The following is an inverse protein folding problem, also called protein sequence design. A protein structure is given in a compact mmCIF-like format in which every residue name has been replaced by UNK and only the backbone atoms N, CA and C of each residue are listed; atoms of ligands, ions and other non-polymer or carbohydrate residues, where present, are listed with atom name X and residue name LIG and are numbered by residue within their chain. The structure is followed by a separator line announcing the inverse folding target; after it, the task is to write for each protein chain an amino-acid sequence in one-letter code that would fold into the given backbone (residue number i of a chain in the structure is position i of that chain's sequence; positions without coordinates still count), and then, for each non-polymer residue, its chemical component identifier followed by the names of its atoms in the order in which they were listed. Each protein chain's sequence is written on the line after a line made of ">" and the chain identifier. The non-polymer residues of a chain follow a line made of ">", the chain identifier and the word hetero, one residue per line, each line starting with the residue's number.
data_IF_124662234675
#
_entry.id   IF_124662234675
#
_cell.length_a   1.000
_cell.length_b   1.000
_cell.length_c   1.000
_cell.angle_alpha   90.00
_cell.angle_beta   90.00
_cell.angle_gamma   90.00
#
_symmetry.space_group_name_H-M   'P 1'
#
loop_
_entity.id
_entity.type
_entity.pdbx_description
1 polymer ?
#
# COMPACT_ATOMS: atom_id res chain seq x y z
N UNK A 1 18.36 -44.09 15.27
CA UNK A 1 18.82 -42.82 15.01
C UNK A 1 18.32 -42.03 14.14
N UNK A 2 17.96 -42.27 13.41
CA UNK A 2 17.48 -41.63 12.29
C UNK A 2 16.12 -40.86 12.42
N UNK A 3 15.24 -41.22 13.32
CA UNK A 3 14.31 -40.57 13.93
C UNK A 3 14.89 -38.73 14.86
N UNK A 4 15.73 -38.94 15.50
CA UNK A 4 16.46 -38.11 16.17
C UNK A 4 17.18 -36.88 14.80
N UNK A 5 17.26 -37.45 14.11
CA UNK A 5 17.21 -36.02 12.88
C UNK A 5 16.35 -35.43 12.36
N UNK A 6 15.02 -36.56 12.33
CA UNK A 6 13.67 -35.77 11.56
C UNK A 6 13.45 -34.89 12.56
N UNK A 7 13.24 -34.76 13.65
CA UNK A 7 12.27 -33.74 14.42
C UNK A 7 12.97 -32.54 14.48
N UNK A 8 14.84 -32.19 14.51
CA UNK A 8 14.47 -30.70 14.52
C UNK A 8 15.05 -30.17 12.91
N UNK A 9 14.57 -31.03 11.58
CA UNK A 9 14.61 -30.75 9.88
C UNK A 9 13.46 -30.42 10.08
N UNK A 10 12.58 -31.02 10.60
CA UNK A 10 10.82 -30.55 10.73
C UNK A 10 10.67 -29.18 11.11
N UNK A 11 11.14 -28.85 12.35
CA UNK A 11 10.95 -27.62 13.14
C UNK A 11 11.95 -26.86 12.18
N UNK A 12 12.70 -26.80 11.36
CA UNK A 12 13.66 -25.87 11.04
C UNK A 12 12.70 -25.89 9.20
N UNK A 13 12.12 -26.52 9.07
CA UNK A 13 11.61 -26.39 7.88
C UNK A 13 9.96 -25.42 8.16
N UNK A 14 9.26 -25.97 9.17
CA UNK A 14 7.70 -24.88 9.60
C UNK A 14 8.44 -23.46 9.85
N UNK A 15 9.48 -23.57 10.59
CA UNK A 15 10.06 -22.49 11.34
C UNK A 15 10.24 -21.05 9.77
N UNK A 16 11.18 -22.05 9.24
CA UNK A 16 11.68 -21.20 7.62
C UNK A 16 10.30 -20.88 6.42
N UNK A 17 9.54 -21.66 6.95
CA UNK A 17 8.34 -21.57 5.75
C UNK A 17 7.32 -20.62 6.90
N UNK A 18 6.64 -20.91 7.56
CA UNK A 18 6.03 -19.49 8.93
C UNK A 18 7.00 -18.58 8.72
N UNK A 19 8.04 -18.23 9.05
CA UNK A 19 8.81 -17.04 8.51
C UNK A 19 8.55 -16.23 7.22
N UNK A 20 8.90 -17.10 6.30
CA UNK A 20 8.67 -16.46 5.17
C UNK A 20 6.97 -15.85 5.03
N UNK A 21 6.14 -17.08 4.91
CA UNK A 21 4.83 -16.32 4.73
C UNK A 21 4.61 -14.90 5.71
N UNK A 22 5.08 -14.91 7.12
CA UNK A 22 4.90 -13.66 7.63
C UNK A 22 5.22 -12.63 7.15
N UNK A 23 6.79 -12.92 6.72
CA UNK A 23 7.38 -11.80 6.21
C UNK A 23 6.28 -11.18 5.02
N UNK A 24 6.39 -12.22 4.17
CA UNK A 24 5.77 -11.79 2.66
C UNK A 24 4.16 -11.17 2.93
N UNK A 25 3.52 -11.49 3.68
CA UNK A 25 2.13 -10.40 4.22
C UNK A 25 2.27 -10.00 5.36
N UNK A 26 3.05 -9.54 6.03
CA UNK A 26 3.23 -8.64 7.55
C UNK A 26 3.75 -7.69 7.13
N UNK A 27 5.07 -7.98 6.77
CA UNK A 27 6.20 -6.65 7.35
C UNK A 27 6.21 -5.95 5.95
N UNK A 28 6.03 -6.84 4.64
CA UNK A 28 5.53 -6.31 3.33
C UNK A 28 4.59 -5.06 2.93
N UNK A 29 3.70 -5.38 3.56
CA UNK A 29 2.45 -4.49 3.49
C UNK A 29 2.57 -3.73 4.70
N UNK A 30 3.30 -3.68 6.06
CA UNK A 30 4.04 -2.34 6.74
C UNK A 30 4.60 -1.44 6.30
N UNK A 31 5.91 -2.37 5.49
CA UNK A 31 7.05 -1.20 4.41
C UNK A 31 6.18 -0.90 3.89
N UNK A 32 5.61 -1.19 2.77
CA UNK A 32 5.17 -0.50 1.71
C UNK A 32 4.11 0.75 2.04
N UNK A 33 3.16 0.73 3.62
CA UNK A 33 2.36 1.39 4.03
C UNK A 33 3.53 3.01 4.86
N UNK A 34 4.47 2.64 5.30
CA UNK A 34 5.37 3.32 5.90
C UNK A 34 6.04 4.03 4.71
N UNK A 35 6.45 3.76 3.61
CA UNK A 35 7.07 4.41 2.51
C UNK A 35 6.33 5.27 1.76
N UNK A 36 4.97 5.04 1.92
CA UNK A 36 3.88 6.17 0.96
C UNK A 36 3.66 7.16 1.80
N UNK A 37 3.72 6.83 3.50
CA UNK A 37 3.81 7.87 4.66
C UNK A 37 4.72 8.81 4.31
N UNK A 38 5.76 7.99 4.51
CA UNK A 38 6.95 8.71 4.64
C UNK A 38 7.01 10.05 3.29
N UNK A 39 6.77 9.58 2.51
CA UNK A 39 6.29 10.03 1.05
C UNK A 39 5.17 11.18 1.26
N UNK A 40 4.67 11.34 1.59
CA UNK A 40 3.10 12.35 1.80
C UNK A 40 4.02 13.18 2.40
N UNK A 41 4.67 12.98 3.68
CA UNK A 41 5.36 13.50 4.56
C UNK A 41 6.51 14.28 4.65
N UNK A 42 7.25 14.28 3.52
CA UNK A 42 7.82 14.71 2.61
C UNK A 42 7.45 15.75 1.81
N UNK A 43 6.11 15.21 1.04
CA UNK A 43 5.61 16.36 0.20
C UNK A 43 4.85 17.64 0.79
N UNK A 44 4.64 16.96 2.22
CA UNK A 44 3.63 18.21 3.22
C UNK A 44 2.14 18.52 3.16
N UNK A 45 1.62 16.69 2.36
CA UNK A 45 0.37 16.46 1.81
C UNK A 45 -0.60 15.90 2.82
N UNK A 46 -1.05 16.78 3.55
CA UNK A 46 -2.04 16.29 4.44
C UNK A 46 -2.72 15.52 4.43
N UNK A 47 -3.79 14.85 3.11
CA UNK A 47 -4.52 14.03 3.04
C UNK A 47 -4.32 12.87 3.16
N UNK A 48 -5.41 11.82 3.20
CA UNK A 48 -4.94 10.21 2.83
C UNK A 48 -5.07 10.18 2.03
N UNK A 49 -4.24 8.97 1.74
CA UNK A 49 -4.60 8.14 0.30
C UNK A 49 -5.82 8.10 0.18
N UNK A 50 -6.73 7.21 0.79
CA UNK A 50 -7.99 7.16 0.41
C UNK A 50 -8.71 8.26 0.10
N UNK A 51 -8.49 9.49 0.41
CA UNK A 51 -9.18 11.06 0.42
C UNK A 51 -8.74 11.83 -1.22
N UNK A 52 -7.23 11.45 -1.41
CA UNK A 52 -6.50 11.82 -2.57
C UNK A 52 -7.61 10.57 -3.93
N UNK A 53 -7.53 9.19 -3.99
CA UNK A 53 -7.66 8.85 -4.64
C UNK A 53 -9.44 9.18 -4.84
N UNK A 54 -10.24 9.60 -3.99
CA UNK A 54 -12.32 9.83 -3.96
C UNK A 54 -12.14 11.06 -4.68
N UNK A 55 -11.15 12.26 -4.38
CA UNK A 55 -11.31 13.86 -4.90
C UNK A 55 -10.50 13.19 -6.52
N UNK A 56 -9.55 12.48 -6.89
CA UNK A 56 -9.18 12.34 -8.28
C UNK A 56 -10.56 11.84 -8.82
N UNK A 57 -10.90 10.84 -8.31
CA UNK A 57 -12.48 10.37 -9.29
C UNK A 57 -13.48 11.15 -9.32
N UNK A 58 -13.64 11.91 -8.28
CA UNK A 58 -14.25 12.90 -8.14
C UNK A 58 -14.47 14.41 -9.20
N UNK A 59 -13.10 14.75 -9.33
CA UNK A 59 -12.61 15.39 -10.14
C UNK A 59 -12.80 14.99 -11.58
N UNK A 60 -12.78 14.04 -12.00
CA UNK A 60 -13.01 13.34 -13.36
C UNK A 60 -14.86 12.95 -13.26
N UNK A 61 -15.42 13.00 -12.69
CA UNK A 61 -17.26 12.93 -12.40
C UNK A 61 -17.47 11.64 -12.24
N UNK A 62 -16.67 10.41 -11.68
CA UNK A 62 -16.49 9.53 -11.50
C UNK A 62 -16.73 9.08 -10.06
N UNK A 63 -17.81 8.33 -9.66
CA UNK A 63 -18.05 8.42 -7.98
C UNK A 63 -18.06 6.64 -7.84
N UNK A 64 -16.77 6.20 -7.11
CA UNK A 64 -15.83 5.53 -7.10
C UNK A 64 -16.41 4.65 -5.38
N UNK A 65 -17.09 3.62 -5.32
CA UNK A 65 -17.45 2.79 -3.56
C UNK A 65 -16.40 2.72 -3.21
N UNK A 66 -16.68 3.42 -1.86
CA UNK A 66 -15.22 2.99 -0.35
C UNK A 66 -14.42 1.34 -0.62
N UNK A 67 -15.39 0.23 -1.01
CA UNK A 67 -14.84 -0.36 -1.24
C UNK A 67 -14.02 -0.75 -2.12
N UNK A 68 -14.30 -0.18 -3.65
CA UNK A 68 -12.87 0.12 -4.52
C UNK A 68 -11.98 1.44 -4.49
N UNK A 69 -11.94 2.70 -3.46
CA UNK A 69 -10.97 3.00 -3.26
C UNK A 69 -10.08 2.11 -2.04
N UNK A 70 -10.94 1.29 -1.17
CA UNK A 70 -9.43 0.74 -0.30
C UNK A 70 -9.09 -0.45 -1.22
N UNK A 71 -9.64 -0.86 -2.32
CA UNK A 71 -8.85 -1.75 -2.98
C UNK A 71 -7.90 -1.04 -3.60
N UNK A 72 -7.82 0.05 -4.28
CA UNK A 72 -6.91 0.94 -5.02
C UNK A 72 -6.12 1.34 -4.58
N UNK A 73 -6.18 2.09 -2.91
CA UNK A 73 -5.28 2.41 -1.74
C UNK A 73 -4.28 1.16 -1.83
N UNK A 74 -4.75 -0.42 -1.43
CA UNK A 74 -3.95 -1.78 -1.65
C UNK A 74 -2.98 -1.46 -2.81
N UNK A 75 -3.86 -1.48 -4.15
CA UNK A 75 -2.72 -2.04 -5.28
C UNK A 75 -2.19 -0.86 -5.85
N UNK A 76 -2.37 0.78 -5.63
CA UNK A 76 -1.00 1.27 -5.62
C UNK A 76 -0.09 1.70 -4.77
N UNK A 77 -0.48 1.15 -3.67
CA UNK A 77 0.48 1.06 -2.25
C UNK A 77 1.56 -0.58 -2.77
N UNK A 78 1.37 -1.26 -3.18
CA UNK A 78 2.42 -2.47 -3.51
C UNK A 78 2.65 -2.61 -4.72
N UNK A 79 2.08 -1.37 -6.06
CA UNK A 79 2.75 -1.76 -7.15
C UNK A 79 3.14 -0.43 -7.43
N UNK A 80 2.55 0.71 -7.49
CA UNK A 80 2.60 1.95 -8.07
C UNK A 80 2.33 3.18 -7.31
N UNK A 81 3.29 3.46 -6.86
CA UNK A 81 3.40 3.96 -4.94
C UNK A 81 3.37 5.83 -6.11
N UNK A 82 3.96 6.15 -6.68
CA UNK A 82 3.86 7.15 -7.19
C UNK A 82 2.78 7.86 -8.27
N UNK A 83 1.92 6.90 -8.51
CA UNK A 83 0.34 7.36 -8.96
C UNK A 83 -0.35 8.11 -7.74
N UNK A 84 0.05 8.15 -6.50
CA UNK A 84 -0.75 8.88 -5.37
C UNK A 84 -0.13 10.19 -5.62
N UNK A 85 0.94 10.81 -5.84
CA UNK A 85 1.61 11.74 -6.28
C UNK A 85 0.88 12.83 -7.37
N UNK A 86 1.18 11.81 -8.38
CA UNK A 86 0.36 12.39 -9.40
C UNK A 86 -1.27 12.34 -9.77
N UNK A 87 -2.29 11.51 -9.03
CA UNK A 87 -3.16 12.37 -8.31
C UNK A 87 -3.26 13.21 -7.50
N UNK A 88 -2.66 13.55 -6.82
CA UNK A 88 -2.57 14.56 -5.97
C UNK A 88 -2.19 15.81 -6.55
N UNK A 89 -0.94 15.89 -7.58
CA UNK A 89 -1.08 17.08 -8.32
C UNK A 89 -2.27 17.52 -9.69
N UNK A 90 -2.43 16.11 -9.84
CA UNK A 90 -3.96 16.38 -11.01
C UNK A 90 -4.66 16.98 -10.16
N UNK A 91 -5.34 16.63 -8.68
CA UNK A 91 -6.07 17.50 -8.22
C UNK A 91 -5.79 18.69 -8.16
N UNK A 92 -5.01 19.30 -7.54
CA UNK A 92 -4.10 20.57 -7.32
C UNK A 92 -3.82 21.75 -8.65
N UNK A 93 -3.80 20.94 -10.07
CA UNK A 93 -3.88 21.65 -10.99
C UNK A 93 -4.92 21.98 -11.07
N UNK A 94 -6.06 21.31 -11.51
CA UNK A 94 -7.41 21.65 -11.78
C UNK A 94 -7.82 22.40 -10.74
N UNK A 95 -7.73 22.44 -9.52
CA UNK A 95 -8.23 23.50 -8.33
C UNK A 95 -7.65 24.96 -8.83
N UNK A 96 -6.30 25.11 -9.02
CA UNK A 96 -5.59 26.44 -9.42
C UNK A 96 -6.53 26.80 -10.97
N UNK A 97 -6.40 25.93 -11.62
CA UNK A 97 -7.25 26.46 -12.71
C UNK A 97 -8.68 26.78 -13.06
N UNK A 98 -9.32 26.52 -11.76
CA UNK A 98 -11.23 26.64 -11.56
C UNK A 98 -11.03 28.20 -11.10
N UNK A 99 -10.26 28.83 -10.14
CA UNK A 99 -9.68 29.99 -10.00
C UNK A 99 -9.89 30.88 -10.63
#
# INVERSE_FOLDING_TARGET
>A
MVVAYIIPILIVAIVGIGGYVIYRFVIYDYLCNKSVKETFRKYNIKKTQSQIIKEYHESKGETISEKEVSHLEKLYRQKEPEQFLAMYDAVRDKSKNTE
#
